data_IF_958876919706
#
_entry.id   IF_958876919706
#
_cell.length_a   1.000
_cell.length_b   1.000
_cell.length_c   1.000
_cell.angle_alpha   90.00
_cell.angle_beta   90.00
_cell.angle_gamma   90.00
#
_symmetry.space_group_name_H-M   'P 1'
#
loop_
_entity.id
_entity.type
_entity.pdbx_description
1 polymer ?
#
# COMPACT_ATOMS: atom_id res chain seq x y z
N UNK A 1 -10.21 -13.54 -12.76
CA UNK A 1 -10.16 -14.89 -12.15
C UNK A 1 -11.14 -15.10 -12.00
N UNK A 2 -11.77 -16.40 -11.67
CA UNK A 2 -13.21 -16.35 -11.32
C UNK A 2 -13.56 -17.54 -10.24
N UNK A 3 -12.15 -18.30 -9.71
CA UNK A 3 -11.76 -19.31 -8.55
C UNK A 3 -11.05 -19.27 -7.83
N UNK A 4 -11.59 -18.76 -6.57
CA UNK A 4 -10.42 -18.02 -5.67
C UNK A 4 -9.32 -19.25 -4.96
N UNK A 5 -9.45 -19.84 -5.63
CA UNK A 5 -8.24 -21.07 -5.50
C UNK A 5 -7.79 -21.88 -3.99
N UNK A 6 -6.64 -22.10 -4.16
CA UNK A 6 -6.16 -22.65 -2.54
C UNK A 6 -6.45 -21.83 -1.71
N UNK A 7 -7.69 -22.00 -0.45
CA UNK A 7 -7.59 -20.99 0.73
C UNK A 7 -6.78 -21.14 2.08
N UNK A 8 -5.80 -20.13 1.53
CA UNK A 8 -4.75 -20.35 3.15
C UNK A 8 -5.10 -19.68 4.74
N UNK A 9 -6.38 -18.88 4.55
CA UNK A 9 -6.93 -18.19 5.42
C UNK A 9 -8.49 -18.51 5.63
N UNK A 10 -8.90 -18.37 6.30
CA UNK A 10 -10.54 -18.08 6.63
C UNK A 10 -11.65 -18.75 6.16
N UNK A 11 -13.15 -18.50 6.08
CA UNK A 11 -13.97 -19.34 5.38
C UNK A 11 -14.13 -19.51 4.22
N UNK A 12 -14.06 -21.00 3.42
CA UNK A 12 -14.06 -21.02 2.23
C UNK A 12 -15.32 -20.51 1.77
N UNK A 13 -16.49 -21.05 2.19
CA UNK A 13 -17.82 -21.04 1.87
C UNK A 13 -18.03 -19.35 1.76
N UNK A 14 -17.86 -18.40 2.76
CA UNK A 14 -18.17 -16.67 3.36
C UNK A 14 -16.96 -16.01 1.94
N UNK A 15 -15.92 -16.47 1.55
CA UNK A 15 -14.92 -16.05 0.68
C UNK A 15 -15.71 -16.27 -1.02
N UNK A 16 -15.97 -17.48 -1.12
CA UNK A 16 -16.92 -17.74 -2.66
C UNK A 16 -17.72 -16.77 -2.71
N UNK A 17 -18.55 -16.80 -1.64
CA UNK A 17 -19.89 -16.10 -1.38
C UNK A 17 -19.49 -14.58 -2.14
N UNK A 18 -18.30 -13.81 -1.18
CA UNK A 18 -17.57 -12.44 -1.38
C UNK A 18 -17.35 -12.26 -2.56
N UNK A 19 -16.33 -13.77 -3.30
CA UNK A 19 -15.61 -13.68 -4.79
C UNK A 19 -17.08 -13.36 -5.73
N UNK A 20 -18.31 -14.23 -5.18
CA UNK A 20 -19.78 -14.03 -6.37
C UNK A 20 -20.27 -12.41 -6.04
N UNK A 21 -19.94 -11.87 -4.96
CA UNK A 21 -20.61 -10.67 -5.25
C UNK A 21 -19.62 -9.68 -5.77
N UNK A 22 -18.24 -9.86 -5.42
CA UNK A 22 -17.33 -8.63 -6.38
C UNK A 22 -17.71 -8.65 -7.69
N UNK A 23 -18.23 -10.34 -8.07
CA UNK A 23 -17.89 -10.47 -9.90
C UNK A 23 -19.08 -10.10 -10.19
N UNK A 24 -20.21 -9.70 -9.41
CA UNK A 24 -21.35 -9.05 -9.62
C UNK A 24 -21.28 -7.20 -9.82
N UNK A 25 -20.57 -7.06 -9.15
CA UNK A 25 -20.02 -5.40 -9.12
C UNK A 25 -19.37 -4.90 -10.47
N UNK A 26 -20.08 -3.80 -11.05
CA UNK A 26 -19.62 -3.50 -12.50
C UNK A 26 -18.12 -2.82 -12.22
N UNK A 27 -17.67 -3.11 -12.87
CA UNK A 27 -15.97 -2.29 -13.31
C UNK A 27 -16.30 -0.70 -13.79
N UNK A 28 -15.73 0.20 -12.35
CA UNK A 28 -16.32 1.22 -13.10
C UNK A 28 -14.92 2.14 -13.52
N UNK A 29 -13.89 1.28 -13.59
CA UNK A 29 -12.68 1.77 -14.57
C UNK A 29 -11.79 0.37 -14.92
N UNK A 30 -12.17 0.24 -15.82
CA UNK A 30 -10.77 -1.18 -16.69
C UNK A 30 -10.01 -0.25 -17.76
N UNK A 31 -8.36 -0.34 -17.04
CA UNK A 31 -7.49 -0.31 -17.58
C UNK A 31 -6.93 -1.14 -17.70
N UNK A 32 -7.04 -2.60 -18.58
CA UNK A 32 -6.30 -3.87 -18.06
C UNK A 32 -5.98 -4.17 -19.58
N UNK A 33 -6.31 -3.48 -20.56
CA UNK A 33 -5.90 -3.15 -21.59
C UNK A 33 -4.61 -2.16 -21.78
N UNK A 34 -4.31 -1.31 -20.96
CA UNK A 34 -2.91 -0.28 -20.80
C UNK A 34 -1.78 -1.03 -20.74
N UNK A 35 -0.67 -0.60 -22.10
CA UNK A 35 0.52 -1.24 -22.35
C UNK A 35 1.31 -1.26 -20.80
N UNK A 36 2.33 -1.68 -20.38
CA UNK A 36 2.91 -1.44 -19.32
C UNK A 36 4.56 -2.07 -19.62
N UNK A 37 5.31 -1.18 -19.20
CA UNK A 37 7.05 -1.46 -19.05
C UNK A 37 7.15 -2.73 -19.05
N UNK A 38 8.18 -3.68 -19.90
CA UNK A 38 8.54 -4.98 -19.91
C UNK A 38 9.52 -4.90 -18.30
N UNK A 39 9.31 -6.23 -17.74
CA UNK A 39 9.94 -6.83 -16.56
C UNK A 39 11.91 -6.11 -16.48
N UNK A 40 12.03 -4.85 -15.24
CA UNK A 40 13.66 -5.01 -15.37
C UNK A 40 14.83 -5.66 -15.23
N UNK A 41 15.68 -6.11 -16.01
CA UNK A 41 16.68 -7.22 -15.52
C UNK A 41 17.17 -6.68 -14.47
N UNK A 42 17.88 -5.49 -14.42
CA UNK A 42 18.93 -5.12 -13.50
C UNK A 42 18.63 -4.33 -12.10
N UNK A 43 19.00 -4.20 -11.09
CA UNK A 43 18.39 -3.45 -9.99
C UNK A 43 18.69 -2.22 -9.93
N UNK A 44 18.01 -1.34 -9.15
CA UNK A 44 18.39 -0.08 -9.52
C UNK A 44 18.23 0.54 -8.08
N UNK A 45 18.96 1.96 -8.01
CA UNK A 45 18.94 2.84 -6.52
C UNK A 45 18.89 4.36 -7.01
N UNK A 46 18.75 4.89 -6.30
CA UNK A 46 18.66 6.29 -6.33
C UNK A 46 20.18 7.03 -6.72
N UNK A 47 19.79 7.86 -8.00
CA UNK A 47 21.19 8.62 -8.23
C UNK A 47 21.80 9.55 -7.52
N UNK A 48 21.35 10.22 -6.60
CA UNK A 48 20.75 11.14 -5.70
C UNK A 48 20.49 11.17 -4.46
N UNK A 49 20.52 11.73 -3.76
CA UNK A 49 19.33 11.91 -1.99
C UNK A 49 19.04 13.24 -2.32
N UNK A 50 17.28 13.05 -1.82
CA UNK A 50 16.30 14.34 -1.97
C UNK A 50 15.81 14.17 -0.97
N UNK A 51 15.25 15.23 -0.28
CA UNK A 51 14.93 15.52 1.46
C UNK A 51 13.03 16.28 1.28
N UNK A 52 12.49 15.61 2.01
CA UNK A 52 11.16 16.01 2.09
C UNK A 52 10.72 16.66 3.34
N UNK A 53 10.35 17.65 3.69
CA UNK A 53 10.06 17.90 5.17
C UNK A 53 7.79 18.40 5.06
N UNK A 54 7.87 18.03 6.62
CA UNK A 54 6.29 18.46 6.86
C UNK A 54 5.18 17.65 8.12
N UNK A 55 4.17 18.71 8.21
CA UNK A 55 4.30 18.54 9.69
C UNK A 55 3.55 16.84 9.73
N UNK A 56 4.21 16.62 11.01
CA UNK A 56 3.94 15.15 11.77
C UNK A 56 2.61 14.81 11.91
N UNK A 57 1.86 13.28 12.03
CA UNK A 57 0.66 12.89 12.11
C UNK A 57 -0.10 13.16 13.59
N UNK A 58 0.73 12.54 14.36
CA UNK A 58 0.43 12.70 15.71
C UNK A 58 1.02 13.31 16.82
N UNK A 59 1.82 14.29 16.53
CA UNK A 59 2.61 15.55 17.57
C UNK A 59 2.41 16.83 16.76
N UNK A 60 1.24 17.14 16.21
CA UNK A 60 1.04 18.49 16.17
C UNK A 60 1.54 19.19 14.93
N UNK A 61 2.11 20.25 14.90
CA UNK A 61 3.05 21.16 14.20
C UNK A 61 4.51 20.84 14.62
N UNK A 62 4.86 19.61 14.44
CA UNK A 62 6.30 19.23 14.85
C UNK A 62 6.58 19.05 13.43
N UNK A 63 7.59 19.71 12.81
CA UNK A 63 7.97 19.00 11.61
C UNK A 63 8.21 17.85 11.59
N UNK A 64 8.56 16.93 10.37
CA UNK A 64 9.01 15.94 10.21
C UNK A 64 9.57 15.88 8.76
N UNK A 65 11.33 15.12 8.94
CA UNK A 65 12.28 14.89 7.41
C UNK A 65 12.35 13.66 7.37
N UNK A 66 11.72 13.05 5.75
CA UNK A 66 12.51 11.93 5.23
C UNK A 66 13.56 12.52 4.40
N UNK A 67 14.78 11.64 4.08
CA UNK A 67 15.63 11.73 3.31
C UNK A 67 15.33 10.38 2.49
N UNK A 68 15.45 10.62 1.15
CA UNK A 68 15.73 9.41 0.12
C UNK A 68 17.47 9.01 0.19
N UNK A 69 17.74 7.91 -0.33
CA UNK A 69 19.34 8.26 -0.62
C UNK A 69 19.91 6.65 -0.62
N UNK A 70 20.48 6.41 -1.97
CA UNK A 70 21.17 5.53 -2.52
C UNK A 70 21.91 4.53 -1.22
N UNK A 71 21.72 3.17 -1.43
CA UNK A 71 22.12 2.13 -0.73
C UNK A 71 22.67 1.13 -1.54
N UNK A 72 24.41 0.82 -0.44
CA UNK A 72 24.50 -0.85 -1.05
C UNK A 72 23.44 -1.69 -0.34
N UNK A 73 23.09 -1.80 0.35
CA UNK A 73 21.72 -2.89 1.11
C UNK A 73 20.48 -3.10 0.41
N UNK A 74 20.32 -4.37 -0.01
CA UNK A 74 19.19 -4.82 -1.22
C UNK A 74 18.13 -4.25 -0.37
N UNK A 75 17.36 -4.13 -1.06
CA UNK A 75 15.59 -3.62 -0.47
C UNK A 75 15.60 -1.98 0.25
N UNK A 76 14.34 -2.05 0.14
CA UNK A 76 13.73 -0.46 1.24
C UNK A 76 14.31 -0.97 3.04
N UNK A 77 15.10 0.04 3.09
CA UNK A 77 15.53 0.48 4.51
C UNK A 77 14.70 1.57 5.44
N UNK A 78 14.26 1.71 6.78
CA UNK A 78 13.91 2.57 7.52
C UNK A 78 15.40 2.71 8.35
N UNK A 79 15.65 4.15 8.20
CA UNK A 79 16.87 4.09 9.56
C UNK A 79 16.54 5.91 10.14
N UNK A 80 16.19 5.18 11.21
CA UNK A 80 15.91 6.39 12.65
C UNK A 80 16.69 7.41 13.01
N UNK A 81 17.29 8.26 12.12
CA UNK A 81 17.93 9.31 12.68
C UNK A 81 18.16 10.20 13.62
N UNK A 82 17.50 9.95 14.28
CA UNK A 82 16.52 10.84 15.74
C UNK A 82 17.35 9.52 16.53
N UNK A 83 17.72 7.89 16.70
CA UNK A 83 18.21 7.55 17.62
C UNK A 83 19.66 6.62 17.06
N UNK A 84 20.17 7.56 17.41
CA UNK A 84 21.62 7.40 16.70
C UNK A 84 21.72 5.43 17.67
N UNK A 85 22.74 4.43 17.13
CA UNK A 85 22.84 3.53 17.44
C UNK A 85 21.69 2.59 17.23
N UNK A 86 20.35 2.62 17.06
CA UNK A 86 19.31 1.62 16.23
C UNK A 86 19.64 1.31 14.74
N UNK A 87 19.63 -0.30 14.51
CA UNK A 87 19.45 -0.61 13.44
C UNK A 87 19.04 -0.18 12.58
N UNK A 88 19.12 0.26 10.75
CA UNK A 88 17.58 0.27 10.54
C UNK A 88 17.05 -0.95 10.52
N UNK A 89 15.82 -0.54 10.02
CA UNK A 89 14.63 -1.05 10.21
C UNK A 89 14.33 -1.87 8.45
N UNK A 90 14.37 -2.89 8.28
CA UNK A 90 14.08 -3.66 6.94
C UNK A 90 12.42 -3.33 6.38
N UNK A 91 12.47 -3.09 4.87
CA UNK A 91 11.21 -3.26 4.81
C UNK A 91 10.66 -4.88 4.51
N UNK A 92 9.65 -5.76 4.90
CA UNK A 92 9.82 -7.24 5.47
C UNK A 92 8.52 -7.25 6.21
N UNK A 93 7.70 -8.67 5.51
CA UNK A 93 6.94 -8.42 6.87
C UNK A 93 7.13 -9.36 8.04
N UNK A 94 8.54 -10.14 8.17
CA UNK A 94 9.21 -10.24 9.23
C UNK A 94 9.09 -8.78 10.39
N UNK A 95 9.25 -7.66 9.87
CA UNK A 95 9.08 -6.11 11.07
C UNK A 95 8.35 -5.85 10.81
N UNK A 96 7.13 -6.27 10.79
CA UNK A 96 5.49 -5.81 10.48
C UNK A 96 5.39 -5.89 12.25
N UNK A 97 5.19 -5.02 13.43
CA UNK A 97 5.09 -5.33 14.63
C UNK A 97 3.26 -5.02 14.87
N UNK A 98 2.54 -4.33 14.30
CA UNK A 98 1.00 -4.27 14.08
C UNK A 98 0.53 -3.39 13.19
N UNK A 99 -1.08 -3.58 13.16
CA UNK A 99 -1.90 -2.87 11.81
C UNK A 99 -2.39 -1.61 12.24
N UNK A 100 -2.23 -1.27 13.13
CA UNK A 100 -2.85 -0.06 14.42
C UNK A 100 -4.61 -0.46 14.30
N UNK A 101 -4.88 -0.09 15.79
CA UNK A 101 -6.54 -0.62 15.84
C UNK A 101 -7.27 0.67 15.59
N UNK A 102 -6.54 1.99 16.23
CA UNK A 102 -7.45 3.38 16.25
C UNK A 102 -7.50 3.70 15.02
N UNK A 103 -6.13 3.79 14.23
CA UNK A 103 -5.69 4.28 13.11
C UNK A 103 -5.19 3.35 12.04
N UNK A 104 -5.82 2.60 11.40
CA UNK A 104 -5.17 1.53 10.48
C UNK A 104 -4.11 1.84 9.72
N UNK A 105 -3.15 1.44 10.03
CA UNK A 105 -1.52 1.59 9.42
C UNK A 105 -0.90 0.65 9.51
N UNK A 106 0.20 0.59 8.63
CA UNK A 106 1.20 -0.43 8.78
C UNK A 106 2.25 0.00 9.95
N UNK A 107 3.25 -0.80 10.71
CA UNK A 107 4.17 -0.56 11.78
C UNK A 107 5.25 -1.29 11.41
N UNK A 108 6.32 -0.93 11.43
CA UNK A 108 7.64 -1.66 11.10
C UNK A 108 8.20 -0.86 12.63
N UNK A 109 9.09 -2.07 12.91
CA UNK A 109 10.25 -2.74 14.26
C UNK A 109 11.41 -3.28 14.16
N UNK A 110 12.30 -2.84 14.68
CA UNK A 110 13.66 -4.07 14.50
C UNK A 110 14.37 -3.44 15.78
N UNK A 111 14.30 -4.57 16.83
CA UNK A 111 15.30 -4.78 17.56
C UNK A 111 14.84 -3.93 18.60
N UNK A 112 14.97 -2.64 19.40
CA UNK A 112 14.73 -2.12 20.10
C UNK A 112 13.55 -1.35 20.43
N UNK A 113 12.48 -1.85 21.77
CA UNK A 113 10.83 -1.52 21.58
C UNK A 113 10.45 0.34 21.04
N UNK A 114 11.19 0.48 20.73
CA UNK A 114 11.52 1.99 20.38
C UNK A 114 11.74 2.54 19.03
N UNK A 115 12.43 1.95 18.19
CA UNK A 115 12.71 1.18 17.22
C UNK A 115 11.89 0.98 16.20
N UNK A 116 10.77 2.00 16.01
CA UNK A 116 9.56 1.89 15.19
C UNK A 116 9.33 2.71 14.39
N UNK A 117 9.06 2.56 13.45
CA UNK A 117 8.25 3.67 12.39
C UNK A 117 6.85 3.14 12.23
N UNK A 118 6.05 4.26 12.34
CA UNK A 118 4.30 3.84 12.10
C UNK A 118 3.97 4.41 10.68
N UNK A 119 2.71 4.09 10.23
CA UNK A 119 2.40 4.68 9.39
C UNK A 119 3.56 4.56 7.86
N UNK A 120 3.95 3.69 7.40
CA UNK A 120 4.65 3.30 6.42
C UNK A 120 3.81 2.78 4.93
N UNK A 121 2.88 2.87 5.26
CA UNK A 121 2.12 2.28 4.23
C UNK A 121 2.16 3.08 2.56
N UNK A 122 2.10 4.51 2.54
CA UNK A 122 2.20 5.07 1.26
C UNK A 122 3.39 5.47 1.24
N UNK A 123 4.12 5.26 1.76
CA UNK A 123 5.66 5.10 1.49
C UNK A 123 6.24 3.76 0.76
N UNK A 124 6.00 3.10 1.63
CA UNK A 124 6.62 1.33 1.42
C UNK A 124 5.63 1.22 -0.47
N UNK A 125 4.69 1.67 -0.13
CA UNK A 125 3.82 0.87 -1.76
C UNK A 125 4.35 1.66 -3.05
N UNK A 126 5.39 2.51 -2.50
CA UNK A 126 6.06 2.75 -4.16
C UNK A 126 7.11 2.32 -4.32
N UNK A 127 7.18 1.27 -3.75
CA UNK A 127 8.38 0.12 -4.07
C UNK A 127 8.09 -1.07 -4.94
N UNK A 128 6.42 -1.14 -5.23
CA UNK A 128 6.06 -1.63 -6.28
C UNK A 128 5.93 -1.22 -7.84
N UNK A 129 5.88 0.29 -7.96
CA UNK A 129 5.79 1.15 -9.06
C UNK A 129 6.94 2.01 -9.53
N UNK A 130 7.79 2.28 -8.13
CA UNK A 130 8.61 3.54 -8.85
C UNK A 130 10.19 2.57 -9.74
N UNK A 131 9.87 1.55 -9.65
CA UNK A 131 11.25 1.45 -10.01
C UNK A 131 12.92 1.21 -9.62
N UNK A 132 12.51 1.71 -8.13
CA UNK A 132 13.76 1.43 -6.72
C UNK A 132 13.96 0.18 -6.65
N UNK A 133 14.91 -0.33 -6.60
CA UNK A 133 14.75 -1.68 -5.62
C UNK A 133 15.81 -1.45 -4.30
N UNK A 134 16.33 -0.84 -4.24
CA UNK A 134 17.59 -0.65 -3.22
C UNK A 134 17.69 1.25 -2.80
N UNK A 135 16.56 1.49 -1.35
CA UNK A 135 16.86 2.59 -0.65
C UNK A 135 17.11 3.12 0.73
N UNK A 136 17.27 3.49 0.86
CA UNK A 136 17.44 4.03 2.39
C UNK A 136 16.64 5.19 2.99
N UNK A 137 15.86 4.69 3.59
CA UNK A 137 14.97 6.16 3.87
C UNK A 137 15.46 6.66 5.34
N UNK A 138 15.74 7.89 5.24
CA UNK A 138 16.48 8.42 6.62
C UNK A 138 14.89 9.02 7.11
N UNK A 139 14.82 8.99 8.58
CA UNK A 139 13.58 9.92 9.26
C UNK A 139 14.06 10.00 10.45
N UNK A 140 13.74 11.69 10.44
CA UNK A 140 13.92 12.12 12.22
C UNK A 140 13.08 12.04 12.94
N UNK A 141 12.11 10.96 13.02
CA UNK A 141 11.00 10.39 13.44
C UNK A 141 10.53 9.13 13.79
N UNK A 142 8.88 8.79 14.30
CA UNK A 142 8.85 7.40 14.97
C UNK A 142 7.74 7.27 13.36
N UNK A 143 7.26 8.38 12.51
CA UNK A 143 5.78 8.48 11.58
C UNK A 143 5.95 9.61 10.74
N UNK A 144 5.92 9.22 9.25
CA UNK A 144 6.48 10.53 8.04
C UNK A 144 5.56 11.42 8.26
N UNK A 145 6.39 12.54 7.66
CA UNK A 145 5.09 14.07 7.32
C UNK A 145 4.50 13.51 6.76
N UNK A 146 2.85 14.29 7.08
CA UNK A 146 1.77 14.33 6.82
C UNK A 146 1.63 15.22 5.27
N UNK A 147 1.25 14.25 4.35
CA UNK A 147 1.51 15.16 3.03
C UNK A 147 -0.36 15.73 2.67
N UNK A 148 -0.02 16.67 2.31
CA UNK A 148 -1.24 17.34 1.90
C UNK A 148 -2.27 16.79 0.54
N UNK A 149 -0.85 16.25 -0.20
CA UNK A 149 -1.18 16.05 -1.40
C UNK A 149 -1.20 14.39 -1.58
N UNK A 150 -1.89 13.74 -1.27
CA UNK A 150 -1.92 12.23 -0.53
C UNK A 150 -0.10 11.96 -1.16
N UNK A 151 0.48 10.43 -1.09
CA UNK A 151 1.60 10.60 -1.51
C UNK A 151 2.58 11.33 -3.03
N UNK A 152 1.69 11.96 -3.91
CA UNK A 152 2.59 12.76 -4.41
C UNK A 152 3.75 13.44 -4.43
N UNK A 153 4.46 14.27 -3.15
CA UNK A 153 5.37 14.86 -2.88
C UNK A 153 6.68 13.78 -2.77
N UNK A 154 6.05 12.59 -2.13
CA UNK A 154 7.05 11.73 -2.34
C UNK A 154 7.37 11.22 -3.18
N UNK A 155 6.55 10.90 -4.45
CA UNK A 155 6.58 10.50 -5.69
C UNK A 155 7.64 11.16 -6.80
N UNK A 156 7.50 12.66 -6.88
CA UNK A 156 7.94 13.45 -7.14
C UNK A 156 9.78 13.98 -6.40
N UNK A 157 9.91 13.71 -5.37
CA UNK A 157 10.59 13.52 -4.45
C UNK A 157 11.88 12.56 -5.25
N UNK A 158 11.05 11.05 -5.18
CA UNK A 158 11.43 9.80 -5.90
C UNK A 158 12.18 9.90 -7.58
N UNK A 159 11.08 11.18 -8.14
CA UNK A 159 11.41 11.18 -9.55
C UNK A 159 12.71 12.10 -9.73
N UNK A 160 12.97 13.12 -9.00
CA UNK A 160 13.88 13.97 -8.13
C UNK A 160 15.05 13.45 -8.09
N UNK A 161 15.28 12.22 -7.16
CA UNK A 161 16.62 11.80 -6.94
C UNK A 161 17.10 11.11 -8.16
N UNK A 162 16.23 10.22 -9.64
CA UNK A 162 16.44 9.43 -10.49
C UNK A 162 17.19 8.35 -10.53
N UNK A 163 17.51 7.55 -11.16
CA UNK A 163 17.81 6.32 -10.45
C UNK A 163 19.46 5.88 -11.13
N UNK A 164 20.07 4.91 -11.07
CA UNK A 164 21.22 3.85 -11.24
C UNK A 164 21.06 2.33 -11.37
N UNK A 165 21.25 2.30 -12.60
CA UNK A 165 21.12 0.61 -12.30
C UNK A 165 22.06 -0.14 -11.92
N UNK A 166 22.52 -1.11 -11.30
CA UNK A 166 23.30 -2.01 -10.50
C UNK A 166 23.72 -3.38 -10.84
N UNK A 167 24.56 -4.04 -10.52
CA UNK A 167 24.75 -5.17 -11.43
C UNK A 167 24.40 -6.03 -11.10
N UNK A 168 23.08 -6.10 -10.29
CA UNK A 168 22.57 -7.18 -10.33
C UNK A 168 20.98 -7.21 -10.39
N UNK A 169 20.63 -8.96 -10.48
CA UNK A 169 19.12 -8.80 -11.05
C UNK A 169 18.09 -8.53 -10.62
N UNK A 170 17.22 -8.49 -11.04
CA UNK A 170 15.57 -8.45 -10.02
C UNK A 170 15.64 -9.67 -10.06
N UNK A 171 14.81 -9.63 -8.99
CA UNK A 171 13.95 -10.82 -7.87
C UNK A 171 12.84 -10.79 -8.62
N UNK A 172 12.17 -11.56 -8.99
CA UNK A 172 10.56 -11.40 -9.65
C UNK A 172 9.95 -12.92 -8.62
N UNK A 173 9.06 -13.11 -8.52
CA UNK A 173 8.20 -13.50 -7.50
C UNK A 173 6.82 -13.84 -7.70
N UNK A 174 6.18 -15.00 -8.25
CA UNK A 174 4.56 -15.37 -8.06
C UNK A 174 4.16 -16.49 -6.96
N UNK A 175 3.28 -16.94 -6.93
CA UNK A 175 2.40 -17.67 -6.89
C UNK A 175 1.86 -19.39 -7.45
N UNK A 176 2.48 -20.43 -7.28
CA UNK A 176 1.92 -21.57 -8.49
C UNK A 176 1.12 -21.90 -9.12
N UNK A 177 -0.44 -21.49 -8.00
CA UNK A 177 -1.91 -21.59 -8.67
C UNK A 177 -2.57 -20.39 -7.45
N UNK A 178 -3.56 -20.36 -7.90
CA UNK A 178 -4.44 -19.00 -6.91
C UNK A 178 -4.60 -19.32 -5.43
N UNK A 179 -4.36 -18.47 -4.61
CA UNK A 179 -3.60 -18.52 -3.44
C UNK A 179 -4.84 -17.20 -2.60
N UNK A 180 -5.75 -17.92 -1.78
CA UNK A 180 -6.90 -16.68 -0.85
C UNK A 180 -6.97 -16.81 0.35
N UNK A 181 -6.17 -15.68 1.23
CA UNK A 181 -6.96 -15.29 2.78
C UNK A 181 -8.77 -14.76 2.93
N UNK A 182 -9.21 -14.98 3.13
CA UNK A 182 -10.63 -14.46 3.75
C UNK A 182 -10.16 -13.98 5.21
N UNK A 183 -10.81 -12.96 5.73
CA UNK A 183 -11.51 -11.99 7.03
C UNK A 183 -12.80 -12.61 7.05
N UNK A 184 -12.98 -11.78 8.54
CA UNK A 184 -14.48 -11.92 9.03
C UNK A 184 -15.43 -11.23 8.72
N UNK A 185 -15.53 -10.78 7.81
CA UNK A 185 -16.62 -9.10 7.13
C UNK A 185 -16.53 -9.44 6.03
N UNK A 186 -16.68 -10.24 5.13
CA UNK A 186 -16.86 -10.66 3.82
C UNK A 186 -15.80 -10.00 3.19
N UNK A 187 -14.89 -10.07 3.29
CA UNK A 187 -13.30 -9.26 2.87
C UNK A 187 -12.41 -10.55 2.41
N UNK A 188 -11.80 -10.45 1.74
CA UNK A 188 -10.81 -11.09 0.92
C UNK A 188 -9.92 -10.57 -0.15
N UNK A 189 -8.66 -11.21 0.27
CA UNK A 189 -7.82 -10.95 -1.15
C UNK A 189 -7.13 -12.21 -1.74
N UNK A 190 -6.86 -12.54 -2.90
CA UNK A 190 -6.18 -13.74 -3.35
C UNK A 190 -5.74 -13.08 -4.46
N UNK A 191 -4.08 -13.63 -4.91
CA UNK A 191 -2.93 -13.58 -5.20
C UNK A 191 -3.34 -15.00 -6.70
N UNK A 192 -2.52 -15.02 -7.87
CA UNK A 192 -2.63 -15.91 -8.93
C UNK A 192 -1.48 -15.27 -9.48
N UNK A 193 -1.10 -15.97 -10.30
CA UNK A 193 0.44 -16.66 -11.26
C UNK A 193 -0.36 -15.31 -12.44
N UNK A 194 0.82 -14.90 -13.21
CA UNK A 194 0.74 -14.43 -14.32
C UNK A 194 0.04 -15.04 -15.50
N UNK A 195 -1.28 -14.69 -16.14
CA UNK A 195 -2.05 -15.03 -17.49
C UNK A 195 -0.63 -15.52 -18.72
N UNK A 196 0.05 -14.78 -18.82
CA UNK A 196 1.37 -15.10 -19.71
C UNK A 196 2.80 -14.94 -18.95
N UNK A 197 3.09 -16.37 -18.93
CA UNK A 197 4.89 -15.97 -17.94
C UNK A 197 5.58 -15.40 -19.08
N UNK A 198 5.54 -15.22 -20.35
CA UNK A 198 6.12 -14.63 -21.49
C UNK A 198 5.96 -13.37 -21.18
N UNK A 199 4.94 -12.63 -21.01
CA UNK A 199 4.84 -11.42 -20.62
C UNK A 199 4.03 -10.93 -18.92
N UNK A 200 5.11 -10.97 -17.93
CA UNK A 200 4.47 -11.01 -16.51
C UNK A 200 4.30 -9.80 -16.46
N UNK A 201 3.59 -9.51 -15.81
CA UNK A 201 3.28 -8.03 -14.65
C UNK A 201 2.48 -8.07 -13.81
N UNK A 202 2.60 -7.06 -12.93
CA UNK A 202 1.18 -7.31 -12.15
C UNK A 202 -0.09 -6.51 -12.33
N UNK A 203 -1.09 -7.05 -12.53
CA UNK A 203 -2.56 -6.38 -12.29
C UNK A 203 -3.15 -6.40 -11.20
N UNK A 204 -4.50 -5.73 -10.72
CA UNK A 204 -4.97 -5.34 -9.69
C UNK A 204 -6.23 -5.19 -10.31
N UNK A 205 -6.94 -5.63 -9.67
CA UNK A 205 -8.84 -6.14 -9.32
C UNK A 205 -9.03 -5.41 -8.39
N UNK A 206 -9.73 -4.50 -7.83
CA UNK A 206 -9.75 -4.01 -6.46
C UNK A 206 -11.16 -3.53 -6.30
N UNK A 207 -11.94 -4.35 -5.66
CA UNK A 207 -13.27 -3.32 -5.25
C UNK A 207 -13.79 -3.35 -3.95
N UNK A 208 -14.31 -2.22 -3.52
CA UNK A 208 -15.18 -1.62 -2.42
C UNK A 208 -16.34 -1.83 -2.37
N UNK A 209 -16.99 -1.89 -0.83
CA UNK A 209 -18.27 -1.61 -0.99
C UNK A 209 -18.61 -1.34 1.01
N UNK A 210 -19.08 -0.04 0.63
CA UNK A 210 -18.83 0.90 2.13
C UNK A 210 -20.38 1.46 1.74
N UNK A 211 -21.49 1.88 3.38
CA UNK A 211 -22.34 2.19 3.88
C UNK A 211 -22.70 3.84 3.60
N UNK A 212 -21.24 4.15 3.02
CA UNK A 212 -21.62 5.47 2.44
C UNK A 212 -21.30 6.46 1.55
N UNK A 213 -20.90 7.49 0.70
CA UNK A 213 -20.78 8.09 -0.59
C UNK A 213 -19.33 7.46 -1.31
N UNK A 214 -18.57 6.75 -0.85
CA UNK A 214 -17.75 5.28 -1.58
C UNK A 214 -18.56 4.91 -2.05
N UNK A 215 -19.55 3.94 -1.48
CA UNK A 215 -20.26 3.00 -2.19
C UNK A 215 -19.76 1.76 -2.59
N UNK A 216 -20.28 1.26 -3.82
CA UNK A 216 -19.70 0.30 -4.45
C UNK A 216 -18.37 0.75 -5.91
N UNK A 217 -17.18 0.43 -5.25
CA UNK A 217 -16.30 0.67 -6.14
C UNK A 217 -15.32 0.00 -6.80
N UNK A 218 -15.38 -0.21 -8.31
CA UNK A 218 -14.21 -1.33 -8.86
C UNK A 218 -13.57 -1.00 -9.95
N UNK A 219 -11.83 -1.06 -9.45
CA UNK A 219 -10.86 -0.79 -10.58
C UNK A 219 -9.99 -2.16 -11.14
N UNK A 220 -9.69 -1.92 -12.04
CA UNK A 220 -9.27 -2.94 -12.64
C UNK A 220 -7.80 -2.10 -13.20
N UNK A 221 -6.40 -2.19 -12.95
CA UNK A 221 -5.31 -1.96 -13.87
C UNK A 221 -4.06 -2.43 -13.62
N UNK A 222 -3.31 -2.41 -14.93
CA UNK A 222 -2.08 -3.47 -15.09
C UNK A 222 -1.02 -2.06 -13.77
N UNK A 223 0.19 -2.36 -13.04
CA UNK A 223 0.94 -1.97 -11.88
C UNK A 223 1.63 -1.32 -13.24
N UNK A 224 1.92 0.17 -13.20
CA UNK A 224 2.90 1.03 -14.32
C UNK A 224 3.22 2.18 -13.17
N UNK A 225 4.77 2.82 -13.41
CA UNK A 225 4.84 4.19 -12.76
C UNK A 225 4.15 5.28 -12.95
N UNK A 226 3.24 5.23 -13.99
CA UNK A 226 2.19 6.56 -14.61
C UNK A 226 0.86 6.00 -13.48
N UNK A 227 0.54 4.58 -13.21
CA UNK A 227 -0.80 4.37 -12.48
C UNK A 227 0.03 4.75 -10.88
N UNK A 228 0.72 4.73 -10.97
CA UNK A 228 2.16 5.08 -9.43
C UNK A 228 1.74 6.29 -9.17
N UNK A 229 2.37 6.83 -9.79
CA UNK A 229 2.02 8.61 -9.89
C UNK A 229 0.71 9.09 -9.60
N UNK A 230 -0.34 8.63 -10.59
CA UNK A 230 -1.77 8.88 -10.71
C UNK A 230 -2.42 8.87 -9.34
N UNK A 231 -2.32 7.63 -9.04
CA UNK A 231 -2.96 7.45 -7.60
C UNK A 231 -2.50 8.04 -6.28
N UNK A 232 -1.56 8.12 -6.74
CA UNK A 232 -0.81 8.78 -5.37
C UNK A 232 -1.37 9.93 -4.98
N UNK A 233 -1.93 10.82 -5.55
CA UNK A 233 -2.78 11.98 -5.17
C UNK A 233 -3.84 11.67 -4.56
N UNK A 234 -4.22 10.32 -4.41
CA UNK A 234 -5.81 9.72 -3.79
C UNK A 234 -5.30 9.79 -2.00
N UNK A 235 -6.22 10.79 -1.21
CA UNK A 235 -5.98 10.98 0.10
C UNK A 235 -6.45 9.64 1.21
N UNK A 236 -5.87 9.25 2.30
CA UNK A 236 -6.87 8.18 2.55
C UNK A 236 -8.11 8.87 3.24
N UNK A 237 -9.15 8.26 3.72
CA UNK A 237 -10.84 7.93 3.48
C UNK A 237 -11.01 8.07 5.02
N UNK A 238 -11.99 8.70 5.11
CA UNK A 238 -13.18 8.29 6.81
C UNK A 238 -14.28 8.95 6.28
N UNK A 239 -14.88 8.54 7.28
CA UNK A 239 -16.61 8.12 7.36
C UNK A 239 -16.92 9.83 8.03
N UNK A 240 -18.13 10.66 7.86
CA UNK A 240 -18.03 12.09 8.35
C UNK A 240 -18.38 11.12 10.36
N UNK A 241 -19.32 10.37 9.99
CA UNK A 241 -19.46 9.94 11.51
C UNK A 241 -17.84 9.67 12.36
N UNK A 242 -17.09 8.70 12.05
CA UNK A 242 -15.56 8.74 12.67
C UNK A 242 -14.98 10.18 12.77
N UNK A 243 -14.91 11.34 11.61
CA UNK A 243 -14.75 12.49 11.97
C UNK A 243 -15.51 13.59 13.33
N UNK A 244 -16.84 13.16 13.37
CA UNK A 244 -17.22 13.97 14.53
C UNK A 244 -16.77 12.60 15.58
N UNK A 245 -16.77 11.55 15.89
CA UNK A 245 -16.37 10.86 17.07
C UNK A 245 -14.96 11.35 17.21
N UNK A 246 -13.90 11.30 16.77
CA UNK A 246 -13.03 11.87 16.95
C UNK A 246 -12.65 13.51 17.72
N UNK A 247 -13.87 14.26 17.01
CA UNK A 247 -13.77 15.43 17.30
C UNK A 247 -14.17 15.65 18.55
N UNK A 248 -15.04 14.81 19.08
CA UNK A 248 -15.94 14.73 20.47
C UNK A 248 -15.37 14.16 21.46
N UNK A 249 -15.40 12.85 21.26
CA UNK A 249 -15.25 11.87 22.35
C UNK A 249 -13.69 11.00 22.02
N UNK A 250 -12.92 11.33 21.10
CA UNK A 250 -11.78 10.76 20.72
C UNK A 250 -10.63 11.64 21.42
N UNK A 251 -11.09 13.17 21.24
CA UNK A 251 -10.27 13.68 21.91
C UNK A 251 -9.82 13.38 23.36
N UNK A 252 -10.59 12.55 24.30
CA UNK A 252 -9.93 12.19 25.49
C UNK A 252 -8.97 11.17 25.38
N UNK A 253 -8.52 10.27 24.14
CA UNK A 253 -7.44 9.78 23.81
C UNK A 253 -6.04 10.51 23.27
N UNK A 254 -4.99 10.13 24.07
CA UNK A 254 -3.65 11.58 23.57
C UNK A 254 -3.84 11.07 22.14
N UNK A 255 -3.81 9.78 21.66
CA UNK A 255 -2.71 9.76 19.93
C UNK A 255 -4.00 10.28 18.97
N UNK A 256 -5.76 10.74 19.41
CA UNK A 256 -6.48 11.28 18.81
C UNK A 256 -6.73 12.34 18.75
N UNK A 257 -6.25 13.10 20.24
CA UNK A 257 -6.28 14.70 20.01
C UNK A 257 -5.43 15.51 19.20
N UNK A 258 -4.66 15.31 18.75
CA UNK A 258 -3.23 15.87 18.02
C UNK A 258 -3.22 15.11 16.61
N UNK A 259 -4.41 14.61 15.91
CA UNK A 259 -3.94 14.54 14.68
C UNK A 259 -3.85 15.74 13.94
N UNK A 260 -3.01 15.76 12.93
CA UNK A 260 -3.15 16.47 11.78
C UNK A 260 -3.84 16.36 10.62
N UNK A 261 -4.93 15.92 10.35
CA UNK A 261 -6.05 15.54 9.70
C UNK A 261 -6.58 16.63 9.59
N UNK A 262 -7.14 17.14 8.18
CA UNK A 262 -8.32 18.24 7.78
C UNK A 262 -8.96 17.50 6.65
N UNK A 263 -9.46 18.79 6.03
CA UNK A 263 -10.06 18.32 5.06
C UNK A 263 -9.50 18.33 3.53
N UNK A 264 -7.87 19.14 3.71
CA UNK A 264 -6.98 18.26 2.60
C UNK A 264 -6.64 17.52 2.24
N UNK A 265 -6.05 16.93 3.55
CA UNK A 265 -5.23 15.84 3.35
C UNK A 265 -6.44 14.51 3.71
N UNK A 266 -7.52 14.73 4.03
CA UNK A 266 -8.11 13.07 4.19
C UNK A 266 -9.57 13.54 3.17
N UNK A 267 -9.99 12.56 2.16
CA UNK A 267 -11.22 12.26 2.09
C UNK A 267 -12.29 11.94 2.62
N UNK A 268 -13.48 12.64 3.48
CA UNK A 268 -14.31 12.63 4.14
C UNK A 268 -15.75 11.88 3.40
N UNK A 269 -16.25 11.15 3.44
CA UNK A 269 -17.12 10.39 3.07
C UNK A 269 -18.49 10.56 4.05
N UNK A 270 -19.46 11.43 3.89
CA UNK A 270 -20.83 11.26 4.19
C UNK A 270 -21.72 10.38 3.76
N UNK A 271 -23.14 10.48 4.58
CA UNK A 271 -24.03 9.53 4.18
C UNK A 271 -24.59 9.20 2.29
N UNK A 272 -24.25 10.08 1.64
CA UNK A 272 -24.59 9.97 0.91
C UNK A 272 -24.19 11.20 -0.52
N UNK A 273 -22.80 11.92 0.40
CA UNK A 273 -22.37 13.03 -0.33
C UNK A 273 -20.88 12.84 0.12
N UNK A 274 -19.94 13.27 -0.62
CA UNK A 274 -18.79 13.51 0.16
C UNK A 274 -18.77 14.91 0.77
N UNK A 275 -18.01 15.20 1.77
CA UNK A 275 -17.75 16.69 2.46
C UNK A 275 -17.19 17.33 1.42
N UNK A 276 -15.89 17.03 1.03
CA UNK A 276 -15.13 17.41 0.55
C UNK A 276 -15.14 17.12 -1.26
N UNK A 277 -14.32 17.73 -1.65
CA UNK A 277 -14.15 17.12 -3.00
C UNK A 277 -13.01 16.18 -3.36
N UNK A 278 -13.80 15.18 -4.28
CA UNK A 278 -12.71 13.77 -4.54
C UNK A 278 -11.90 14.57 -5.70
N UNK A 279 -10.71 13.78 -5.97
CA UNK A 279 -9.69 14.45 -6.44
C UNK A 279 -9.68 13.39 -7.35
N UNK A 280 -9.98 12.74 -7.63
CA UNK A 280 -9.89 11.33 -8.61
C UNK A 280 -11.08 11.11 -9.41
N UNK A 281 -11.80 11.78 -10.13
CA UNK A 281 -13.50 11.67 -10.61
C UNK A 281 -13.22 10.56 -11.96
N UNK A 282 -14.03 9.73 -12.49
CA UNK A 282 -13.86 8.86 -13.46
C UNK A 282 -15.39 8.97 -13.65
N UNK A 283 -15.86 9.55 -14.92
CA UNK A 283 -17.48 9.42 -15.30
C UNK A 283 -18.28 9.83 -14.37
N UNK A 284 -17.72 11.01 -13.75
CA UNK A 284 -18.52 12.00 -12.28
C UNK A 284 -18.76 10.84 -11.13
N UNK A 285 -18.32 10.12 -11.02
CA UNK A 285 -17.65 8.89 -9.90
C UNK A 285 -16.27 8.66 -9.40
N UNK A 286 -16.76 9.80 -8.29
CA UNK A 286 -15.06 9.39 -7.24
C UNK A 286 -14.79 7.71 -6.81
N UNK A 287 -13.61 7.96 -7.53
CA UNK A 287 -12.76 6.76 -7.43
C UNK A 287 -11.28 6.62 -6.29
N UNK A 288 -11.54 8.09 -5.72
CA UNK A 288 -10.26 8.03 -5.01
C UNK A 288 -9.73 7.18 -3.79
N UNK A 289 -11.24 6.59 -3.11
CA UNK A 289 -10.67 5.54 -2.05
C UNK A 289 -10.42 4.40 -2.56
N UNK A 290 -10.87 4.11 -3.69
CA UNK A 290 -10.18 2.96 -4.52
C UNK A 290 -8.97 2.87 -5.38
N UNK A 291 -8.69 4.08 -5.67
CA UNK A 291 -7.11 4.39 -5.97
C UNK A 291 -6.38 4.48 -4.48
N UNK A 292 -6.72 4.82 -3.30
CA UNK A 292 -5.93 4.75 -2.32
C UNK A 292 -5.67 3.61 -1.67
N UNK A 293 -6.94 2.67 -1.60
CA UNK A 293 -7.06 1.28 -1.12
C UNK A 293 -5.84 0.65 -1.90
N UNK A 294 -6.02 0.59 -3.16
CA UNK A 294 -5.33 -0.35 -4.19
C UNK A 294 -3.67 0.00 -4.21
N UNK A 295 -3.35 1.13 -4.49
CA UNK A 295 -2.11 1.53 -4.59
C UNK A 295 -0.75 2.08 -3.65
N UNK A 296 -2.30 2.52 -2.68
CA UNK A 296 -1.32 3.21 -1.38
C UNK A 296 -1.52 1.98 0.02
N UNK A 297 -2.51 1.32 0.23
CA UNK A 297 -2.66 0.48 1.05
C UNK A 297 -2.93 -1.13 0.64
N UNK A 298 -2.87 -1.67 -0.34
CA UNK A 298 -3.28 -3.06 -0.36
C UNK A 298 -1.07 -3.77 -0.98
N UNK A 299 -1.08 -2.15 -1.91
CA UNK A 299 0.44 -2.96 -2.72
C UNK A 299 1.62 -2.51 -1.26
N UNK A 300 1.15 -1.85 -0.66
CA UNK A 300 2.20 -1.34 0.86
C UNK A 300 2.48 -2.64 1.48
N UNK A 301 1.82 -3.55 1.52
CA UNK A 301 1.52 -5.37 2.18
C UNK A 301 2.79 -5.99 1.02
N UNK A 302 2.17 -5.75 -0.51
CA UNK A 302 2.92 -6.44 -1.65
C UNK A 302 4.27 -6.36 -1.55
N UNK A 303 4.80 -5.42 -1.29
CA UNK A 303 6.10 -4.46 -0.71
C UNK A 303 6.42 -5.13 0.32
N UNK A 304 6.02 -5.72 1.25
CA UNK A 304 6.68 -6.44 2.42
C UNK A 304 6.77 -7.41 2.13
N UNK A 305 6.94 -8.33 0.64
CA UNK A 305 7.65 -9.39 0.57
C UNK A 305 8.92 -9.04 0.39
N UNK A 306 10.45 -9.48 1.07
CA UNK A 306 11.58 -8.28 1.24
C UNK A 306 12.18 -9.37 -0.02
N UNK A 307 12.28 -10.54 -0.28
CA UNK A 307 13.37 -11.30 -1.07
C UNK A 307 12.56 -10.93 -2.87
N UNK A 308 11.73 -10.32 -3.23
CA UNK A 308 11.39 -10.02 -4.85
C UNK A 308 10.17 -9.03 -4.55
N UNK A 309 10.07 -8.97 -6.13
CA UNK A 309 8.80 -8.05 -6.73
C UNK A 309 8.25 -9.15 -7.04
N UNK A 310 6.30 -9.17 -6.80
CA UNK A 310 5.31 -9.88 -6.77
C UNK A 310 4.91 -9.49 -8.37
N UNK A 311 4.98 -10.80 -9.57
CA UNK A 311 3.93 -10.65 -10.54
C UNK A 311 3.09 -11.39 -10.68
N UNK A 312 1.88 -11.07 -11.32
CA UNK A 312 0.34 -11.87 -11.27
C UNK A 312 -0.40 -11.08 -11.48
N UNK A 313 -1.37 -11.39 -10.33
CA UNK A 313 -2.64 -11.23 -10.55
C UNK A 313 -3.20 -11.02 -8.74
N UNK A 314 -3.37 -9.96 -8.55
CA UNK A 314 -4.10 -9.77 -6.81
C UNK A 314 -5.82 -9.12 -7.56
N UNK A 315 -6.52 -10.28 -6.58
CA UNK A 315 -7.78 -9.98 -6.87
C UNK A 315 -8.30 -9.41 -4.90
N UNK A 316 -8.81 -8.07 -4.64
CA UNK A 316 -9.07 -7.52 -3.55
C UNK A 316 -10.63 -7.23 -3.28
N UNK A 317 -11.26 -7.73 -2.21
CA UNK A 317 -12.95 -7.14 -1.79
C UNK A 317 -13.09 -6.86 -0.71
N UNK A 318 -13.03 -5.64 -0.31
CA UNK A 318 -12.84 -4.94 0.88
C UNK A 318 -12.24 -5.45 2.32
N UNK A 319 -10.93 -5.93 1.70
CA UNK A 319 -9.96 -6.23 2.57
C UNK A 319 -9.27 -4.61 3.32
N UNK A 320 -8.56 -4.34 3.87
CA UNK A 320 -7.53 -3.63 4.41
C UNK A 320 -6.25 -4.00 5.45
N UNK A 321 -5.48 -3.45 5.51
CA UNK A 321 -3.95 -3.78 6.13
C UNK A 321 -3.81 -4.90 6.72
N UNK A 322 -4.92 -5.15 7.99
CA UNK A 322 -4.45 -6.17 8.54
C UNK A 322 -4.44 -7.92 7.47
N UNK A 323 -5.43 -7.86 6.97
CA UNK A 323 -6.10 -9.02 5.60
C UNK A 323 -4.38 -8.81 5.18
N UNK A 324 -3.76 -8.19 4.73
CA UNK A 324 -3.47 -7.48 3.72
C UNK A 324 -1.96 -7.83 3.97
N UNK A 325 -1.38 -7.84 5.51
CA UNK A 325 -0.61 -8.05 5.78
C UNK A 325 -0.58 -10.24 6.62
N UNK A 326 -1.56 -10.22 6.77
CA UNK A 326 -2.08 -11.55 6.84
C UNK A 326 -1.58 -12.14 5.57
N UNK A 327 -2.11 -11.79 4.72
CA UNK A 327 -1.78 -12.91 3.38
C UNK A 327 -0.60 -13.08 3.21
N UNK A 328 0.42 -11.74 3.40
CA UNK A 328 1.81 -11.74 3.10
C UNK A 328 2.38 -13.01 4.11
N UNK A 329 1.91 -12.74 4.82
CA UNK A 329 2.56 -13.90 6.36
C UNK A 329 2.06 -15.72 5.81
N UNK A 330 0.61 -15.53 5.39
CA UNK A 330 0.49 -16.86 4.95
C UNK A 330 1.19 -17.23 3.87
N UNK A 331 1.70 -16.56 2.81
CA UNK A 331 2.32 -16.86 1.79
C UNK A 331 3.67 -17.79 2.31
N UNK A 332 4.34 -16.96 3.30
CA UNK A 332 5.57 -17.58 4.25
C UNK A 332 5.33 -18.73 4.50
N UNK A 333 4.81 -18.94 5.35
CA UNK A 333 3.73 -20.10 6.71
C UNK A 333 3.23 -20.85 5.47
N UNK A 334 2.80 -21.33 4.40
CA UNK A 334 2.29 -22.00 3.54
C UNK A 334 3.52 -22.82 2.54
N UNK A 335 4.79 -21.90 2.33
CA UNK A 335 5.65 -21.57 1.31
C UNK A 335 5.10 -21.47 0.00
N UNK A 336 3.89 -20.80 -0.63
CA UNK A 336 3.56 -21.10 -1.77
C UNK A 336 4.23 -19.52 -2.78
N UNK A 337 5.13 -18.72 -2.31
CA UNK A 337 6.19 -18.37 -3.09
C UNK A 337 6.70 -19.00 -3.53
N UNK A 338 7.36 -18.48 -5.25
CA UNK A 338 7.99 -19.14 -5.99
C UNK A 338 8.78 -17.89 -7.15
N UNK A 339 10.38 -18.17 -7.40
CA UNK A 339 10.66 -17.61 -7.90
C UNK A 339 9.88 -17.86 -9.20
N UNK A 340 10.04 -16.38 -10.28
CA UNK A 340 9.04 -16.13 -11.59
C UNK A 340 9.70 -17.79 -12.42
N UNK A 341 10.87 -17.79 -12.64
CA UNK A 341 11.82 -18.46 -13.81
C UNK A 341 11.44 -19.74 -13.75
N UNK A 342 10.69 -20.12 -12.03
CA UNK A 342 10.39 -21.60 -11.69
C UNK A 342 9.66 -21.69 -11.87
N UNK A 343 7.88 -20.44 -12.52
CA UNK A 343 6.78 -21.30 -12.49
C UNK A 343 6.53 -21.15 -14.17
#
# INVERSE_FOLDING_TARGET
MTDPGKILMGDGEAIKASDTRMNQQPVDWDLSDRPVEPLRRKQTTLARPETISGPGTFMGKATRTITFAPTSLEGWWLDRTDRPGSLPIRVGISNVWTTGQIVSNIVLRSGNPHNYVRMVEHLVSLRMGMGVDNMMIQIDSGDPPLFEQGSLDVVEALEKCGTVELGKPVRYVTVKEPVTVGGTYGDFITLAPPDDPGSPQLTVDCALSFPTAIGQQRIIFPLSAEITKMASIARTNTSLAKVIYCATIGRIFADVRHLGYNTKNVSIAGKKRYVNEPRLLHEGKALEAAWHRAVLDMLAAIALIPDGLFVGKIKSYKAGHRLDCELVKQLYLNQVLVPLEDF
#
